data_IF_381095817112
#
_entry.id   IF_381095817112
#
_cell.length_a   1.000
_cell.length_b   1.000
_cell.length_c   1.000
_cell.angle_alpha   90.00
_cell.angle_beta   90.00
_cell.angle_gamma   90.00
#
_symmetry.space_group_name_H-M   'P 1'
#
loop_
_entity.id
_entity.type
_entity.pdbx_description
1 polymer ?
#
# COMPACT_ATOMS: atom_id res chain seq x y z
N UNK A 1 14.62 -30.25 -15.24
CA UNK A 1 13.73 -28.83 -15.54
C UNK A 1 12.73 -29.59 -16.52
N UNK A 2 11.59 -28.48 -16.63
CA UNK A 2 10.53 -28.97 -17.32
C UNK A 2 9.10 -27.82 -16.84
N UNK A 3 8.24 -27.88 -17.51
CA UNK A 3 7.07 -27.42 -18.03
C UNK A 3 7.51 -25.72 -18.19
N UNK A 4 7.15 -24.29 -18.04
CA UNK A 4 6.91 -22.98 -18.22
C UNK A 4 8.40 -22.62 -18.94
N UNK A 5 9.32 -23.19 -18.38
CA UNK A 5 11.15 -23.05 -18.91
C UNK A 5 11.58 -23.57 -20.17
N UNK A 6 10.86 -24.85 -20.80
CA UNK A 6 11.47 -25.65 -21.35
C UNK A 6 10.41 -26.69 -22.28
N UNK A 7 9.45 -26.88 -22.01
CA UNK A 7 8.33 -28.35 -22.52
C UNK A 7 7.05 -26.92 -23.23
N UNK A 8 6.73 -26.28 -21.76
CA UNK A 8 5.34 -26.05 -22.08
C UNK A 8 5.27 -24.53 -23.44
N UNK A 9 4.13 -24.15 -23.83
CA UNK A 9 4.24 -23.36 -24.95
C UNK A 9 3.07 -22.22 -23.83
N UNK A 10 3.61 -21.40 -24.10
CA UNK A 10 3.02 -19.70 -23.63
C UNK A 10 1.72 -19.14 -24.69
N UNK A 11 1.45 -19.87 -25.81
CA UNK A 11 -0.04 -19.70 -26.14
C UNK A 11 -1.44 -20.74 -26.01
N UNK A 12 -0.71 -21.98 -26.12
CA UNK A 12 -2.01 -23.05 -25.80
C UNK A 12 -1.30 -24.47 -25.31
N UNK A 13 -1.32 -24.53 -23.68
CA UNK A 13 -0.90 -25.78 -23.06
C UNK A 13 -2.12 -26.20 -22.41
N UNK A 14 -2.81 -27.35 -23.44
CA UNK A 14 -3.77 -28.08 -22.98
C UNK A 14 -3.50 -29.12 -21.53
N UNK A 15 -4.25 -29.56 -20.39
CA UNK A 15 -3.74 -30.20 -19.19
C UNK A 15 -3.15 -31.67 -19.64
N UNK A 16 -2.04 -32.15 -19.40
CA UNK A 16 -1.56 -33.68 -19.68
C UNK A 16 -2.40 -34.50 -18.44
N UNK A 17 -2.80 -35.67 -19.11
CA UNK A 17 -3.30 -36.27 -17.85
C UNK A 17 -2.98 -37.68 -17.56
N UNK A 18 -1.56 -37.65 -18.49
CA UNK A 18 -0.54 -38.77 -17.96
C UNK A 18 0.13 -38.88 -16.82
N UNK A 19 0.25 -40.43 -16.46
CA UNK A 19 1.24 -40.45 -15.31
C UNK A 19 2.46 -40.29 -15.57
N UNK A 20 2.98 -39.62 -16.42
CA UNK A 20 4.14 -39.53 -16.65
C UNK A 20 4.80 -38.93 -15.77
N UNK A 21 6.71 -38.60 -15.92
CA UNK A 21 7.18 -38.45 -14.54
C UNK A 21 7.15 -36.86 -14.53
N UNK A 22 6.88 -36.06 -16.23
CA UNK A 22 6.65 -34.56 -16.38
C UNK A 22 5.66 -34.35 -15.51
N UNK A 23 4.59 -34.88 -16.20
CA UNK A 23 3.11 -34.86 -15.82
C UNK A 23 2.82 -34.89 -13.93
N UNK A 24 3.46 -35.85 -13.42
CA UNK A 24 2.76 -35.67 -12.23
C UNK A 24 3.88 -34.92 -11.62
N UNK A 25 5.26 -34.29 -11.95
CA UNK A 25 6.17 -33.41 -11.39
C UNK A 25 5.08 -31.89 -11.44
N UNK A 26 4.37 -31.44 -12.33
CA UNK A 26 3.46 -30.48 -12.44
C UNK A 26 2.32 -30.69 -11.17
N UNK A 27 1.43 -31.78 -11.31
CA UNK A 27 0.79 -32.08 -10.75
C UNK A 27 0.96 -31.61 -9.17
N UNK A 28 2.57 -32.39 -8.33
CA UNK A 28 3.17 -31.93 -7.70
C UNK A 28 3.46 -30.65 -6.73
N UNK A 29 3.81 -29.62 -8.38
CA UNK A 29 4.20 -28.54 -8.02
C UNK A 29 2.50 -27.56 -7.74
N UNK A 30 1.16 -27.73 -9.06
CA UNK A 30 0.27 -27.50 -8.93
C UNK A 30 0.06 -27.84 -7.11
N UNK A 31 0.01 -29.19 -6.55
CA UNK A 31 -0.65 -29.14 -5.44
C UNK A 31 0.54 -28.37 -4.37
N UNK A 32 1.68 -28.23 -4.43
CA UNK A 32 2.46 -27.38 -3.46
C UNK A 32 2.07 -25.82 -3.23
N UNK A 33 1.84 -25.54 -4.59
CA UNK A 33 1.02 -24.20 -4.55
C UNK A 33 -0.13 -24.20 -3.75
N UNK A 34 -0.95 -24.94 -4.01
CA UNK A 34 -2.23 -24.96 -3.27
C UNK A 34 -1.98 -25.10 -2.02
N UNK A 35 -1.14 -25.82 -1.35
CA UNK A 35 -0.69 -25.59 -0.06
C UNK A 35 -0.20 -24.46 0.69
N UNK A 36 0.70 -23.91 -0.25
CA UNK A 36 1.04 -22.79 0.52
C UNK A 36 0.23 -21.79 0.48
N UNK A 37 -0.86 -21.81 -0.31
CA UNK A 37 -1.97 -20.53 -0.09
C UNK A 37 -2.14 -20.56 1.53
N UNK A 38 -2.37 -21.95 2.14
CA UNK A 38 -2.54 -22.02 3.76
C UNK A 38 -1.64 -21.84 4.60
N UNK A 39 -0.40 -21.31 3.74
CA UNK A 39 0.34 -21.26 4.90
C UNK A 39 0.27 -19.60 4.78
N UNK A 40 0.12 -18.88 3.47
CA UNK A 40 0.16 -17.28 3.67
C UNK A 40 -0.92 -17.01 4.58
N UNK A 41 -2.23 -17.57 4.96
CA UNK A 41 -2.95 -17.54 6.76
C UNK A 41 -1.97 -17.42 7.68
N UNK A 42 -1.02 -17.41 7.36
CA UNK A 42 0.27 -17.21 9.01
C UNK A 42 0.81 -15.48 8.67
N UNK A 43 0.33 -15.11 7.75
CA UNK A 43 0.54 -13.52 7.37
C UNK A 43 -0.28 -12.97 8.54
N UNK A 44 -2.11 -13.14 7.99
CA UNK A 44 -2.78 -12.76 9.23
C UNK A 44 -2.59 -12.79 10.49
N UNK A 45 -2.33 -14.18 10.54
CA UNK A 45 -2.26 -14.29 12.16
C UNK A 45 -1.00 -13.56 12.43
N UNK A 46 0.14 -13.32 12.34
CA UNK A 46 1.25 -12.50 12.77
C UNK A 46 0.86 -10.95 12.73
N UNK A 47 -0.15 -11.04 11.54
CA UNK A 47 -0.69 -9.41 11.87
C UNK A 47 -1.61 -9.37 13.09
N UNK A 48 -2.37 -10.46 13.27
CA UNK A 48 -3.59 -10.11 14.26
C UNK A 48 -2.85 -10.69 15.51
N UNK A 49 -1.51 -11.43 16.11
CA UNK A 49 -0.60 -10.96 17.28
C UNK A 49 -0.07 -9.77 17.70
N UNK A 50 0.28 -9.30 16.82
CA UNK A 50 1.04 -7.74 16.38
C UNK A 50 0.20 -6.48 16.92
N UNK A 51 -0.79 -6.62 16.95
CA UNK A 51 -1.74 -5.82 17.21
C UNK A 51 -1.87 -4.71 15.99
N UNK A 52 -1.18 -5.34 14.71
CA UNK A 52 -1.12 -4.13 13.98
C UNK A 52 -2.48 -4.90 12.66
N UNK A 53 -3.41 -4.43 13.05
CA UNK A 53 -4.94 -4.33 11.79
C UNK A 53 -4.90 -3.86 11.16
N UNK A 54 -4.11 -2.56 11.20
CA UNK A 54 -3.91 -1.44 9.89
C UNK A 54 -3.44 -2.24 8.60
N UNK A 55 -2.55 -3.35 9.05
CA UNK A 55 -2.41 -4.17 7.68
C UNK A 55 -2.93 -4.88 7.14
N UNK A 56 -4.15 -5.35 7.65
CA UNK A 56 -5.29 -6.24 7.57
C UNK A 56 -6.18 -5.40 6.30
N UNK A 57 -5.90 -5.33 5.40
CA UNK A 57 -7.22 -4.58 4.52
C UNK A 57 -7.96 -6.00 4.28
N UNK A 58 -9.41 -4.68 3.49
CA UNK A 58 -10.06 -5.66 2.78
C UNK A 58 -9.63 -6.37 1.84
N UNK A 59 -8.43 -5.45 1.24
CA UNK A 59 -8.27 -6.90 -0.26
C UNK A 59 -7.40 -7.94 0.45
N UNK A 60 -6.65 -7.80 1.59
CA UNK A 60 -6.26 -8.96 1.83
C UNK A 60 -6.63 -9.93 2.29
N UNK A 61 -7.85 -9.50 3.12
CA UNK A 61 -9.08 -10.36 3.85
C UNK A 61 -9.38 -11.54 2.00
N UNK A 62 -9.86 -10.33 1.53
CA UNK A 62 -10.68 -10.73 0.47
C UNK A 62 -9.96 -11.77 -0.52
N UNK A 63 -8.41 -11.54 -0.91
CA UNK A 63 -7.76 -12.07 -1.39
C UNK A 63 -7.44 -13.71 -0.87
N UNK A 64 -7.31 -13.57 0.21
CA UNK A 64 -6.78 -14.68 1.26
C UNK A 64 -7.49 -15.59 1.32
N UNK A 65 -8.52 -15.22 1.80
CA UNK A 65 -10.23 -16.28 1.96
C UNK A 65 -10.60 -16.17 0.91
N UNK A 66 -10.46 -16.35 -0.56
CA UNK A 66 -11.16 -16.66 -1.60
C UNK A 66 -9.96 -17.72 -2.53
N UNK A 67 -8.88 -17.05 -2.28
CA UNK A 67 -7.44 -17.90 -3.54
C UNK A 67 -7.82 -19.26 -2.73
N UNK A 68 -7.56 -19.80 -1.58
CA UNK A 68 -7.25 -21.04 -1.36
C UNK A 68 -8.64 -22.05 -2.25
N UNK A 69 -10.22 -21.49 -1.87
CA UNK A 69 -11.04 -21.91 -2.62
C UNK A 69 -11.28 -22.13 -3.98
N UNK A 70 -10.59 -21.07 -4.51
CA UNK A 70 -10.67 -20.77 -6.02
C UNK A 70 -9.30 -21.85 -6.47
N UNK A 71 -8.20 -21.60 -5.76
CA UNK A 71 -7.12 -22.63 -6.12
C UNK A 71 -7.42 -24.44 -6.59
N UNK A 72 -8.06 -24.74 -5.06
CA UNK A 72 -8.46 -26.09 -5.23
C UNK A 72 -9.25 -26.89 -6.25
N UNK A 73 -10.33 -26.25 -7.00
CA UNK A 73 -10.85 -26.62 -8.36
C UNK A 73 -10.20 -26.36 -9.12
N UNK A 74 -8.48 -25.60 -9.60
CA UNK A 74 -7.84 -25.39 -10.23
C UNK A 74 -6.96 -27.20 -9.88
N UNK A 75 -6.95 -27.09 -8.93
CA UNK A 75 -6.03 -28.41 -8.67
C UNK A 75 -6.93 -29.63 -9.02
N UNK A 76 -8.22 -29.81 -8.47
CA UNK A 76 -8.76 -30.85 -8.59
C UNK A 76 -9.19 -31.45 -10.30
N UNK A 77 -9.16 -30.46 -11.25
CA UNK A 77 -9.38 -30.49 -12.25
C UNK A 77 -9.21 -30.18 -13.39
N UNK A 78 -8.27 -29.56 -13.75
CA UNK A 78 -6.79 -28.80 -14.04
C UNK A 78 -5.44 -28.68 -13.48
N UNK A 79 -5.01 -30.02 -12.96
CA UNK A 79 -3.61 -29.83 -12.28
C UNK A 79 -2.31 -30.05 -13.17
N UNK A 80 -2.21 -28.71 -13.92
CA UNK A 80 -1.55 -28.90 -15.27
C UNK A 80 -2.02 -27.47 -15.93
N UNK A 81 -1.31 -27.91 -17.77
CA UNK A 81 -1.70 -26.61 -18.84
C UNK A 81 -1.79 -25.36 -18.47
N UNK A 82 -1.99 -24.81 -19.24
CA UNK A 82 -2.35 -22.86 -19.51
C UNK A 82 -2.59 -21.77 -18.04
N UNK A 83 -3.18 -22.89 -17.33
CA UNK A 83 -3.73 -22.28 -15.74
C UNK A 83 -2.31 -21.92 -15.06
N UNK A 84 -1.19 -23.20 -15.13
CA UNK A 84 -0.41 -22.88 -14.26
C UNK A 84 0.61 -22.18 -14.16
N UNK A 85 0.85 -20.85 -15.62
CA UNK A 85 0.89 -19.84 -15.37
C UNK A 85 0.87 -18.49 -14.63
N UNK A 86 -0.20 -18.79 -13.80
CA UNK A 86 -0.61 -17.68 -12.89
C UNK A 86 -0.12 -18.08 -12.01
N UNK A 87 -0.12 -19.10 -11.26
CA UNK A 87 1.34 -19.81 -10.27
C UNK A 87 2.36 -19.33 -10.46
N UNK A 88 3.14 -19.51 -11.92
CA UNK A 88 4.53 -19.01 -11.73
C UNK A 88 4.43 -17.82 -11.58
N UNK A 89 3.33 -17.15 -11.93
CA UNK A 89 3.55 -15.31 -12.34
C UNK A 89 3.51 -14.83 -10.83
N UNK A 90 2.72 -15.55 -9.91
CA UNK A 90 2.10 -15.39 -8.31
C UNK A 90 3.23 -15.47 -7.56
N UNK A 91 3.60 -16.79 -7.33
CA UNK A 91 4.86 -17.40 -6.74
C UNK A 91 6.30 -16.38 -6.85
N UNK A 92 6.46 -16.29 -8.10
CA UNK A 92 7.78 -15.09 -8.36
C UNK A 92 7.56 -13.41 -7.58
N UNK A 93 6.08 -13.12 -7.93
CA UNK A 93 5.95 -12.19 -7.63
C UNK A 93 5.81 -11.96 -5.59
N UNK A 94 5.42 -13.08 -5.30
CA UNK A 94 5.37 -13.63 -3.58
C UNK A 94 6.46 -13.23 -2.99
N UNK A 95 7.41 -14.64 -3.84
CA UNK A 95 8.83 -14.15 -3.61
C UNK A 95 9.57 -13.00 -3.12
N UNK A 96 9.35 -12.08 -4.20
CA UNK A 96 9.35 -10.38 -4.29
C UNK A 96 9.07 -9.74 -3.07
N UNK A 97 7.73 -9.84 -2.81
CA UNK A 97 6.58 -9.37 -1.28
C UNK A 97 7.54 -9.57 -0.58
N UNK A 98 7.65 -10.83 -0.23
CA UNK A 98 8.02 -11.57 0.92
C UNK A 98 9.63 -11.11 1.41
N UNK A 99 10.41 -11.20 0.45
CA UNK A 99 11.41 -10.56 0.43
C UNK A 99 11.45 -8.35 1.23
N UNK A 100 10.36 -8.05 0.68
CA UNK A 100 10.46 -6.57 1.23
C UNK A 100 9.70 -6.86 2.30
N UNK A 101 8.61 -7.52 2.94
CA UNK A 101 8.20 -7.92 4.45
C UNK A 101 9.55 -8.62 5.30
N UNK A 102 10.30 -9.79 4.77
CA UNK A 102 11.45 -10.00 5.99
C UNK A 102 12.68 -8.23 6.11
N UNK A 103 12.65 -7.84 5.16
CA UNK A 103 13.36 -6.20 5.27
C UNK A 103 12.82 -5.31 6.06
N UNK A 104 11.81 -5.70 6.28
CA UNK A 104 10.28 -4.20 6.88
C UNK A 104 10.68 -4.62 8.36
N UNK A 105 10.51 -6.38 8.68
CA UNK A 105 10.75 -7.30 10.10
C UNK A 105 12.19 -6.39 10.87
N UNK A 106 13.35 -6.79 9.98
CA UNK A 106 14.73 -6.55 10.26
C UNK A 106 14.89 -5.13 11.04
N UNK A 107 13.98 -4.23 11.01
CA UNK A 107 13.63 -3.13 11.75
C UNK A 107 13.93 -1.90 11.13
N UNK A 108 14.29 -0.56 11.82
CA UNK A 108 14.12 0.60 11.20
C UNK A 108 15.64 1.41 10.70
N UNK A 109 16.37 0.64 10.58
CA UNK A 109 18.00 0.23 10.00
C UNK A 109 17.75 -0.43 8.19
N UNK A 110 16.78 -0.76 8.28
CA UNK A 110 17.12 -1.53 7.05
C UNK A 110 15.27 -0.96 6.11
N UNK A 111 14.67 -0.13 7.10
CA UNK A 111 13.40 0.44 6.52
C UNK A 111 13.47 1.35 5.66
N UNK A 112 15.07 2.13 6.29
CA UNK A 112 15.06 3.20 5.56
C UNK A 112 15.66 3.32 3.89
N UNK A 113 15.75 1.63 3.32
CA UNK A 113 16.25 1.53 2.23
C UNK A 113 14.48 0.99 0.81
N UNK A 114 13.64 1.00 2.15
CA UNK A 114 12.58 0.57 1.36
C UNK A 114 11.62 1.46 0.60
N UNK A 115 12.01 2.77 -0.18
CA UNK A 115 11.57 3.48 -0.94
C UNK A 115 10.77 2.61 -2.27
N UNK A 116 10.93 1.62 -2.28
CA UNK A 116 10.77 1.09 -3.67
C UNK A 116 9.25 0.23 -3.46
N UNK A 117 8.37 0.14 -2.52
CA UNK A 117 7.27 -0.10 -1.91
C UNK A 117 6.19 0.32 -3.20
N UNK A 118 6.36 1.62 -3.77
CA UNK A 118 5.11 1.68 -4.97
C UNK A 118 5.33 0.66 -5.76
N UNK A 119 6.79 0.06 -6.47
CA UNK A 119 6.92 -0.73 -7.77
C UNK A 119 6.40 -2.07 -7.42
N UNK A 120 6.56 -2.31 -5.48
CA UNK A 120 5.88 -3.67 -5.58
C UNK A 120 4.59 -4.12 -5.76
N UNK A 121 3.66 -2.60 -5.22
CA UNK A 121 2.46 -2.88 -5.99
C UNK A 121 2.02 -2.29 -7.15
N UNK A 122 2.91 -1.92 -7.81
CA UNK A 122 2.49 -1.48 -9.71
C UNK A 122 3.18 -3.58 -10.19
N UNK A 123 4.37 -4.10 -9.60
CA UNK A 123 4.45 -5.32 -9.76
C UNK A 123 3.39 -6.19 -10.31
N UNK A 124 2.30 -5.70 -8.74
CA UNK A 124 1.65 -6.64 -8.76
C UNK A 124 0.37 -6.62 -9.38
N UNK A 125 -0.22 -5.63 -9.75
CA UNK A 125 -0.80 -4.97 -10.73
C UNK A 125 -0.51 -5.60 -12.15
N UNK A 126 1.09 -5.34 -12.65
CA UNK A 126 1.15 -5.75 -13.91
C UNK A 126 1.38 -7.19 -13.90
N UNK A 127 1.01 -7.85 -12.90
CA UNK A 127 1.28 -9.40 -12.73
C UNK A 127 -0.46 -9.93 -12.67
N UNK A 128 -1.43 -8.79 -12.56
CA UNK A 128 -2.98 -9.53 -13.26
C UNK A 128 -3.06 -9.07 -14.59
N UNK A 129 -2.38 -8.21 -15.28
CA UNK A 129 -2.24 -7.70 -16.30
C UNK A 129 -2.19 -8.70 -17.66
N UNK A 130 -0.85 -9.14 -17.07
CA UNK A 130 0.04 -10.65 -17.76
C UNK A 130 -1.25 -11.94 -17.23
N UNK A 131 -1.63 -11.99 -16.61
CA UNK A 131 -2.00 -13.47 -16.18
C UNK A 131 -3.44 -13.09 -17.27
N UNK A 132 -3.90 -11.95 -17.03
CA UNK A 132 -5.49 -11.92 -17.78
C UNK A 132 -5.01 -11.87 -19.84
N UNK A 133 -3.95 -11.27 -19.95
CA UNK A 133 -3.59 -11.59 -21.53
C UNK A 133 -3.68 -12.53 -21.71
N UNK A 134 -2.61 -13.88 -21.04
CA UNK A 134 -2.35 -15.06 -20.92
C UNK A 134 -3.63 -15.68 -20.55
N UNK A 135 -4.43 -15.14 -19.94
CA UNK A 135 -5.98 -16.64 -19.94
C UNK A 135 -6.59 -16.34 -20.78
N UNK A 136 -6.78 -14.84 -21.56
CA UNK A 136 -7.93 -14.60 -22.64
C UNK A 136 -7.81 -14.85 -23.90
N UNK A 137 -6.23 -15.04 -24.34
CA UNK A 137 -5.67 -15.72 -25.39
C UNK A 137 -6.10 -16.82 -26.27
N UNK A 138 -6.78 -18.14 -25.52
CA UNK A 138 -7.31 -18.77 -25.47
C UNK A 138 -8.92 -18.84 -25.73
N UNK A 139 -9.33 -17.99 -25.37
CA UNK A 139 -10.96 -17.30 -26.24
C UNK A 139 -10.65 -17.48 -27.39
N UNK A 140 -9.54 -16.68 -28.31
CA UNK A 140 -9.33 -16.76 -29.43
C UNK A 140 -8.73 -17.77 -30.46
N UNK A 141 -7.74 -18.47 -29.68
CA UNK A 141 -6.99 -19.50 -30.41
C UNK A 141 -7.99 -21.38 -29.91
N UNK A 142 -8.02 -22.25 -31.23
CA UNK A 142 -8.53 -23.32 -31.07
C UNK A 142 -7.53 -24.32 -30.13
N UNK A 143 -7.53 -24.62 -28.90
CA UNK A 143 -6.72 -25.38 -27.85
C UNK A 143 -7.48 -25.97 -27.03
N UNK A 144 -7.12 -27.76 -26.92
CA UNK A 144 -7.88 -28.53 -26.04
C UNK A 144 -8.03 -28.45 -24.51
N UNK A 145 -8.01 -26.89 -23.92
CA UNK A 145 -8.17 -26.56 -22.60
C UNK A 145 -9.75 -25.98 -21.97
N UNK A 146 -9.92 -26.49 -20.81
CA UNK A 146 -11.66 -26.28 -20.85
C UNK A 146 -11.76 -24.71 -20.32
N UNK A 147 -12.44 -24.18 -21.49
CA UNK A 147 -12.87 -22.26 -21.38
C UNK A 147 -13.66 -21.74 -19.93
N UNK A 148 -14.11 -22.87 -19.34
CA UNK A 148 -14.72 -22.38 -18.54
C UNK A 148 -13.75 -22.08 -17.30
N UNK A 149 -12.29 -22.81 -17.24
CA UNK A 149 -11.41 -22.75 -16.43
C UNK A 149 -10.95 -20.99 -16.77
N UNK A 150 -10.48 -20.89 -17.85
CA UNK A 150 -9.96 -19.16 -18.84
C UNK A 150 -11.03 -18.21 -18.25
N UNK A 151 -12.47 -18.05 -18.06
CA UNK A 151 -13.49 -17.21 -17.42
C UNK A 151 -12.87 -17.44 -16.41
N UNK A 152 -12.93 -18.70 -15.57
CA UNK A 152 -13.13 -18.30 -13.83
C UNK A 152 -11.35 -17.49 -13.63
N UNK A 153 -10.43 -17.96 -13.95
CA UNK A 153 -9.25 -17.49 -13.82
C UNK A 153 -9.40 -15.56 -14.10
N UNK A 154 -9.67 -15.44 -15.18
CA UNK A 154 -9.83 -13.78 -15.66
C UNK A 154 -10.85 -13.21 -14.93
N UNK A 155 -12.11 -14.02 -14.62
CA UNK A 155 -13.00 -13.40 -13.62
C UNK A 155 -12.05 -12.49 -12.21
N UNK A 156 -11.64 -13.34 -11.98
CA UNK A 156 -10.49 -13.53 -10.46
C UNK A 156 -10.00 -12.39 -11.02
N UNK A 157 -8.52 -12.35 -11.78
CA UNK A 157 -7.98 -11.46 -12.30
C UNK A 157 -8.20 -10.55 -12.22
N UNK A 158 -9.50 -9.62 -13.43
CA UNK A 158 -10.19 -9.14 -13.17
C UNK A 158 -10.57 -7.92 -11.75
N UNK A 159 -11.60 -8.61 -11.17
CA UNK A 159 -11.65 -8.56 -9.85
C UNK A 159 -10.38 -8.22 -8.94
N UNK A 160 -9.53 -8.93 -8.49
CA UNK A 160 -7.92 -8.58 -8.00
C UNK A 160 -7.37 -7.07 -8.37
N UNK A 161 -7.46 -6.84 -9.67
CA UNK A 161 -7.08 -5.75 -10.56
C UNK A 161 -7.45 -4.59 -10.22
N UNK A 162 -8.79 -4.66 -10.23
CA UNK A 162 -9.73 -3.46 -9.25
C UNK A 162 -9.66 -3.39 -8.40
N UNK A 163 -9.48 -4.46 -7.15
CA UNK A 163 -9.42 -3.80 -5.79
C UNK A 163 -8.04 -3.07 -5.64
N UNK A 164 -6.72 -3.71 -6.64
CA UNK A 164 -5.62 -3.15 -6.05
C UNK A 164 -5.55 -1.92 -6.70
N UNK A 165 -6.06 -1.93 -8.10
CA UNK A 165 -5.92 -0.69 -8.41
C UNK A 165 -6.31 0.68 -7.73
N UNK A 166 -8.02 0.62 -6.76
CA UNK A 166 -8.14 1.33 -5.62
C UNK A 166 -7.52 1.42 -4.76
N UNK A 167 -7.10 0.38 -3.90
CA UNK A 167 -5.64 0.33 -3.18
C UNK A 167 -4.71 1.48 -3.56
N UNK A 168 -3.92 1.07 -4.64
CA UNK A 168 -3.15 1.98 -5.17
C UNK A 168 -3.33 3.55 -5.30
N UNK A 169 -4.40 3.74 -5.58
CA UNK A 169 -5.06 5.29 -6.18
C UNK A 169 -5.29 5.90 -4.78
N UNK A 170 -6.20 5.18 -3.53
CA UNK A 170 -6.12 5.59 -2.25
C UNK A 170 -4.82 5.61 -1.75
N UNK A 171 -4.40 5.33 -1.81
CA UNK A 171 -2.77 4.62 -0.98
C UNK A 171 -2.14 5.97 -1.76
N UNK A 172 -1.56 6.15 -2.35
CA UNK A 172 -0.51 6.64 -3.14
C UNK A 172 -1.00 8.35 -4.05
N UNK A 173 -1.85 8.55 -4.30
CA UNK A 173 -2.79 9.93 -4.75
C UNK A 173 -2.76 10.80 -3.21
N UNK A 174 -3.42 9.79 -2.08
CA UNK A 174 -4.23 10.72 -0.99
C UNK A 174 -2.62 11.15 -0.27
N UNK A 175 -1.11 10.17 -0.02
CA UNK A 175 -0.29 10.47 0.22
C UNK A 175 0.59 11.33 -1.28
N UNK A 176 0.60 11.86 -2.52
CA UNK A 176 0.97 12.68 -2.76
C UNK A 176 0.21 14.74 -2.62
N UNK A 177 -1.33 14.47 -2.54
CA UNK A 177 -1.54 15.47 -2.18
C UNK A 177 -1.35 15.82 -0.79
N UNK A 178 -1.40 15.20 0.40
CA UNK A 178 -0.66 15.29 1.51
C UNK A 178 1.08 15.74 1.42
N UNK A 179 1.83 15.64 0.46
CA UNK A 179 2.85 15.90 -0.09
C UNK A 179 2.90 17.57 -0.38
N UNK A 180 2.48 17.39 -1.52
CA UNK A 180 2.16 18.94 -1.93
C UNK A 180 1.63 19.70 -1.20
N UNK A 181 0.35 19.71 -0.42
CA UNK A 181 -0.09 20.55 1.01
C UNK A 181 1.03 21.03 1.70
N UNK A 182 1.80 19.75 1.98
CA UNK A 182 2.68 20.19 3.07
C UNK A 182 4.02 20.84 2.53
N UNK A 183 4.35 20.67 1.52
CA UNK A 183 5.32 21.65 0.51
C UNK A 183 4.88 23.52 0.11
N UNK A 184 3.41 23.33 0.02
CA UNK A 184 2.67 24.43 -0.19
C UNK A 184 2.62 25.63 0.89
N UNK A 185 2.78 24.25 2.37
CA UNK A 185 2.78 25.23 3.63
C UNK A 185 4.06 25.73 3.78
N UNK A 186 5.27 24.84 3.91
CA UNK A 186 6.68 25.11 3.72
C UNK A 186 7.01 26.27 3.04
N UNK A 187 6.36 26.38 1.86
CA UNK A 187 6.93 27.78 0.78
C UNK A 187 6.10 29.12 1.16
N UNK A 188 4.84 28.48 2.08
CA UNK A 188 4.02 30.10 2.86
C UNK A 188 4.84 30.26 3.70
N UNK A 189 5.07 29.80 4.90
CA UNK A 189 5.99 29.87 6.04
C UNK A 189 7.62 30.24 5.79
N UNK A 190 7.95 30.16 4.87
CA UNK A 190 9.20 30.23 4.49
C UNK A 190 9.20 31.74 3.80
N UNK A 191 8.19 32.45 3.00
CA UNK A 191 7.63 33.90 2.97
C UNK A 191 7.21 34.83 3.69
N UNK A 192 6.43 34.33 5.02
CA UNK A 192 6.02 35.28 5.75
C UNK A 192 7.69 35.47 6.73
N UNK A 193 8.23 34.49 6.68
CA UNK A 193 9.24 34.50 7.63
C UNK A 193 10.28 35.63 6.72
N UNK A 194 10.59 35.72 5.36
CA UNK A 194 11.26 36.92 4.95
C UNK A 194 10.43 37.77 4.58
N UNK A 195 8.97 38.14 4.89
CA UNK A 195 8.42 39.31 4.96
C UNK A 195 8.41 39.98 6.60
N UNK A 196 8.50 39.13 7.35
CA UNK A 196 8.80 39.58 8.95
C UNK A 196 9.90 40.35 8.85
N UNK A 197 11.46 39.54 8.56
CA UNK A 197 12.93 40.09 8.65
C UNK A 197 12.37 41.19 7.93
N UNK A 198 12.14 41.15 6.64
CA UNK A 198 12.28 42.76 5.87
C UNK A 198 11.22 43.80 6.91
N UNK A 199 9.89 43.74 7.29
CA UNK A 199 9.65 44.63 8.33
C UNK A 199 10.36 45.26 9.02
N UNK A 200 11.47 44.01 10.01
CA UNK A 200 12.47 44.36 10.86
C UNK A 200 13.68 44.92 10.39
N UNK A 201 13.54 44.94 9.62
CA UNK A 201 14.73 46.04 9.03
C UNK A 201 14.51 47.13 8.61
N UNK A 202 13.12 47.29 8.06
CA UNK A 202 12.19 48.69 8.08
C UNK A 202 11.90 49.40 9.39
N UNK A 203 11.35 48.66 10.23
CA UNK A 203 11.50 49.58 11.55
C UNK A 203 12.45 49.93 12.30
N UNK A 204 13.58 49.12 12.11
CA UNK A 204 14.87 49.32 13.13
C UNK A 204 15.63 50.73 12.23
N UNK A 205 15.14 51.72 11.77
CA UNK A 205 15.45 53.07 11.34
C UNK A 205 14.91 54.42 12.19
N UNK A 206 14.19 53.80 13.37
CA UNK A 206 13.85 55.04 13.98
C UNK A 206 14.43 55.47 14.82
N UNK A 207 15.27 56.12 15.05
CA UNK A 207 15.98 57.03 15.77
C UNK A 207 15.12 57.29 17.14
N UNK A 208 15.94 56.98 18.27
CA UNK A 208 15.38 57.55 19.80
C UNK A 208 15.39 59.20 19.61
N UNK A 209 13.99 59.64 19.68
CA UNK A 209 14.33 61.05 20.25
C UNK A 209 13.79 61.13 21.72
N UNK A 210 14.84 61.36 22.38
CA UNK A 210 14.51 61.30 23.97
C UNK A 210 13.64 62.79 23.87
N UNK A 211 12.36 62.28 24.90
CA UNK A 211 11.17 63.32 25.20
C UNK A 211 10.66 62.83 26.81
N UNK A 212 11.49 63.74 27.84
CA UNK A 212 11.33 63.80 28.88
C UNK A 212 9.19 63.99 28.88
N UNK A 213 8.50 63.36 29.48
CA UNK A 213 7.12 63.70 29.97
C UNK A 213 7.52 63.36 31.63
N UNK A 214 6.71 64.46 32.25
CA UNK A 214 6.26 64.19 33.75
C UNK A 214 4.75 63.99 34.04
N UNK A 215 5.09 63.61 34.96
CA UNK A 215 3.74 62.69 35.55
C UNK A 215 2.41 63.26 35.67
N UNK A 216 1.04 62.88 34.78
CA UNK A 216 -0.02 63.78 35.78
C UNK A 216 -1.26 62.98 35.42
N UNK A 217 -2.11 62.58 36.17
CA UNK A 217 -3.26 61.81 36.22
C UNK A 217 -4.33 61.17 35.26
N UNK A 218 -5.03 60.39 35.43
CA UNK A 218 -6.56 59.86 35.55
C UNK A 218 -7.38 59.73 34.17
N UNK A 219 -7.84 58.39 33.66
CA UNK A 219 -8.74 57.94 33.31
C UNK A 219 -8.95 56.76 32.76
N UNK A 220 -9.80 55.79 33.35
CA UNK A 220 -9.68 54.44 32.97
C UNK A 220 -10.69 53.86 31.47
N UNK A 221 -11.43 52.94 31.21
CA UNK A 221 -10.59 51.76 31.18
C UNK A 221 -10.81 51.21 29.32
N UNK A 222 -9.60 50.41 28.77
CA UNK A 222 -10.03 50.17 27.77
C UNK A 222 -9.67 48.40 27.80
N UNK A 223 -10.75 47.79 27.72
CA UNK A 223 -10.80 46.46 27.84
C UNK A 223 -10.00 45.67 26.83
N UNK A 224 -9.36 44.70 26.90
CA UNK A 224 -8.98 43.62 26.18
C UNK A 224 -9.33 42.65 25.79
N UNK A 225 -10.19 42.50 25.04
CA UNK A 225 -10.98 41.73 24.39
C UNK A 225 -10.50 40.24 23.57
N UNK A 226 -10.43 38.88 24.58
CA UNK A 226 -9.71 38.05 23.95
C UNK A 226 -10.81 37.58 23.17
N UNK A 227 -10.12 36.88 22.27
CA UNK A 227 -10.73 36.05 20.95
C UNK A 227 -10.52 34.35 21.09
N UNK A 228 -11.62 34.13 21.71
CA UNK A 228 -11.98 32.52 22.13
C UNK A 228 -12.13 32.20 20.37
N UNK A 229 -11.47 31.53 19.90
CA UNK A 229 -11.46 30.46 18.90
C UNK A 229 -12.39 29.47 19.11
N UNK A 230 -13.38 29.03 18.88
CA UNK A 230 -14.70 28.03 19.05
C UNK A 230 -13.90 27.34 18.34
N UNK A 231 -13.38 26.06 19.11
CA UNK A 231 -13.23 24.59 18.60
C UNK A 231 -14.44 24.16 18.04
N UNK A 232 -14.78 24.12 17.15
CA UNK A 232 -15.94 23.45 16.29
C UNK A 232 -15.95 22.11 16.57
N UNK A 233 -17.00 21.52 17.09
CA UNK A 233 -17.25 20.11 17.51
C UNK A 233 -17.85 19.55 16.05
N UNK A 234 -16.88 19.26 15.08
CA UNK A 234 -16.86 18.32 14.23
C UNK A 234 -16.95 16.71 14.01
N UNK A 235 -17.68 15.86 14.36
CA UNK A 235 -18.04 14.89 14.63
C UNK A 235 -16.86 14.01 13.97
N UNK A 236 -16.10 13.69 15.33
CA UNK A 236 -14.73 12.85 15.30
C UNK A 236 -15.00 11.10 14.81
N UNK A 237 -16.69 10.51 15.46
CA UNK A 237 -16.77 9.18 14.89
C UNK A 237 -16.98 8.63 13.41
N UNK A 238 -16.68 9.39 13.04
CA UNK A 238 -16.70 8.83 10.85
C UNK A 238 -15.30 9.07 10.62
N UNK A 239 -14.37 9.27 11.01
CA UNK A 239 -13.06 9.26 10.57
C UNK A 239 -12.22 7.85 11.07
N UNK A 240 -12.83 7.10 11.77
CA UNK A 240 -12.39 5.57 11.89
C UNK A 240 -11.79 4.46 11.10
N UNK A 241 -12.81 4.97 9.81
CA UNK A 241 -12.58 3.54 8.78
C UNK A 241 -11.96 3.87 7.59
N UNK A 242 -11.25 5.35 7.39
CA UNK A 242 -10.75 5.53 6.25
C UNK A 242 -9.09 5.79 6.11
N UNK A 243 -8.89 5.96 7.37
CA UNK A 243 -7.05 5.79 8.08
C UNK A 243 -6.44 4.51 7.96
N UNK A 244 -6.20 3.66 6.68
CA UNK A 244 -4.89 2.87 6.78
C UNK A 244 -3.68 3.18 7.49
N UNK A 245 -3.58 4.13 8.39
CA UNK A 245 -2.35 4.61 8.55
C UNK A 245 -1.32 3.43 8.85
N UNK A 246 -0.34 3.77 8.84
CA UNK A 246 0.59 2.05 9.63
C UNK A 246 1.01 3.00 10.79
N UNK A 247 0.82 2.27 11.88
CA UNK A 247 0.88 2.65 13.17
C UNK A 247 2.42 3.23 13.88
N UNK A 248 3.62 2.69 12.81
CA UNK A 248 4.69 3.13 12.91
C UNK A 248 4.90 4.66 12.37
N UNK A 249 4.68 5.16 11.98
CA UNK A 249 4.87 6.38 11.37
C UNK A 249 3.93 8.11 12.21
N UNK A 250 2.67 7.24 13.31
CA UNK A 250 2.36 7.81 14.19
C UNK A 250 3.38 7.99 15.56
N UNK A 251 4.15 6.74 15.80
CA UNK A 251 5.02 6.44 16.89
C UNK A 251 6.29 7.19 16.83
N UNK A 252 6.96 7.42 15.69
CA UNK A 252 8.10 8.67 15.25
C UNK A 252 7.65 10.30 15.44
N UNK A 253 6.18 10.34 15.06
CA UNK A 253 6.03 12.07 15.38
C UNK A 253 5.61 11.75 16.93
N UNK A 254 4.90 10.97 17.40
CA UNK A 254 5.30 10.97 19.01
C UNK A 254 6.14 11.38 19.95
N UNK A 255 7.57 10.11 19.17
CA UNK A 255 8.49 10.53 19.77
C UNK A 255 9.53 11.75 19.25
N UNK A 256 9.18 11.94 18.20
CA UNK A 256 9.79 13.60 18.10
C UNK A 256 9.33 14.76 18.64
N UNK A 257 8.41 14.66 19.20
CA UNK A 257 7.47 15.49 20.16
C UNK A 257 7.71 15.99 21.36
N UNK A 258 8.00 14.26 21.87
CA UNK A 258 8.37 14.78 23.55
C UNK A 258 9.73 14.60 23.93
N UNK A 259 10.63 14.18 22.83
CA UNK A 259 12.36 14.91 23.14
C UNK A 259 12.70 16.47 22.98
N UNK A 260 11.55 17.44 22.43
CA UNK A 260 12.29 18.97 22.27
C UNK A 260 11.39 19.80 22.78
N UNK A 261 10.91 19.15 24.81
CA UNK A 261 10.40 20.06 25.62
C UNK A 261 11.11 19.87 27.16
N UNK A 262 12.22 19.41 27.34
CA UNK A 262 13.18 19.33 28.51
C UNK A 262 14.74 19.94 27.96
N UNK A 263 14.41 21.35 28.29
CA UNK A 263 15.62 22.22 27.74
C UNK A 263 15.03 23.87 28.61
#
# INVERSE_FOLDING_TARGET
MGGWWDTYSFRCQPVDHSTTGQAMRMVHACWWYYFSKFTEFFDTFFFVLRKKSSQVSTLHVIHHGCMPMSVWFGVKFTPGGHSTFFGLLNTFVHIVMYTYYLFTALGPQFQKYLWWKKYLTALQMVQFVLIMVHAFQLLFIDCNYPKAFVWWIGMHAVMFFFLFNEFYQSTYKAQKLKREAANKKREADALLLKQQQQQQLQNGGTHTANGSATAASSAAPATNGSVSVGNGTGNKAADYYVRGDLPAEIELTHRSNTAGSVQ
#
